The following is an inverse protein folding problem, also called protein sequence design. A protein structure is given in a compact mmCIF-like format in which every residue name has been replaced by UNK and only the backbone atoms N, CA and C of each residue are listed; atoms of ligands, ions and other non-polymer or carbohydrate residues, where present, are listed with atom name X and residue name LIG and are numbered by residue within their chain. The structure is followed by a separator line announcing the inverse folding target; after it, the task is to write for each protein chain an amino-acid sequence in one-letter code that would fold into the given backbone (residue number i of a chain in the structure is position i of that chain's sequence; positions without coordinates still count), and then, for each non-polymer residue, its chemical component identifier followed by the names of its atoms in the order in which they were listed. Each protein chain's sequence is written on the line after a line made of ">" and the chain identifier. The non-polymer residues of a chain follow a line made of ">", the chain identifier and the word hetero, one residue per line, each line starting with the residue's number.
data_IF_511815951731
#
_entry.id   IF_511815951731
#
_cell.length_a   1.000
_cell.length_b   1.000
_cell.length_c   1.000
_cell.angle_alpha   90.00
_cell.angle_beta   90.00
_cell.angle_gamma   90.00
#
_symmetry.space_group_name_H-M   'P 1'
#
loop_
_entity.id
_entity.type
_entity.pdbx_description
1 polymer ?
#
# COMPACT_ATOMS: atom_id res chain seq x y z
N UNK A 1 -104.04 36.33 -73.85
CA UNK A 1 -104.29 34.89 -73.85
C UNK A 1 -102.93 34.23 -73.31
N UNK A 2 -102.49 34.61 -72.30
CA UNK A 2 -102.99 33.91 -70.45
C UNK A 2 -102.24 32.49 -71.14
N UNK A 3 -101.09 31.68 -70.44
CA UNK A 3 -101.11 31.66 -68.58
C UNK A 3 -100.07 31.40 -68.10
N UNK A 4 -99.73 32.22 -66.64
CA UNK A 4 -98.62 31.85 -65.74
C UNK A 4 -99.02 30.62 -65.61
N UNK A 5 -97.62 29.56 -65.38
CA UNK A 5 -97.76 29.38 -63.71
C UNK A 5 -96.01 29.45 -63.40
N UNK A 6 -95.45 30.24 -62.75
CA UNK A 6 -94.33 29.68 -62.04
C UNK A 6 -93.88 29.09 -60.86
N UNK A 7 -92.73 28.01 -61.04
CA UNK A 7 -92.44 27.89 -60.04
C UNK A 7 -91.15 28.00 -60.19
N UNK A 8 -90.15 29.14 -59.62
CA UNK A 8 -89.21 28.91 -58.74
C UNK A 8 -88.97 27.87 -57.17
N UNK A 9 -88.31 27.18 -57.48
CA UNK A 9 -87.64 26.72 -56.30
C UNK A 9 -85.99 26.27 -56.07
N UNK A 10 -84.95 27.17 -56.02
CA UNK A 10 -84.03 27.63 -54.75
C UNK A 10 -83.04 26.32 -54.40
N UNK A 11 -82.18 26.05 -54.81
CA UNK A 11 -81.36 25.47 -53.45
C UNK A 11 -81.10 25.95 -52.46
N UNK A 12 -81.97 24.50 -51.46
CA UNK A 12 -82.02 24.87 -50.03
C UNK A 12 -80.40 24.60 -49.47
N UNK A 13 -79.53 25.67 -49.51
CA UNK A 13 -78.07 25.47 -48.74
C UNK A 13 -78.93 25.38 -47.15
N UNK A 14 -78.80 24.03 -46.76
CA UNK A 14 -79.21 24.00 -45.26
C UNK A 14 -78.34 24.85 -44.08
N UNK A 15 -78.53 25.83 -44.05
CA UNK A 15 -77.60 26.69 -42.82
C UNK A 15 -77.13 25.73 -41.68
N UNK A 16 -75.96 24.66 -41.51
CA UNK A 16 -76.15 24.42 -40.36
C UNK A 16 -75.54 25.67 -39.22
N UNK A 17 -76.55 26.01 -38.63
CA UNK A 17 -76.07 26.42 -37.22
C UNK A 17 -74.94 26.01 -36.82
N UNK A 18 -73.98 26.38 -36.24
CA UNK A 18 -72.76 26.07 -35.75
C UNK A 18 -73.17 26.05 -34.30
N UNK A 19 -73.40 25.08 -33.66
CA UNK A 19 -73.85 25.03 -31.79
C UNK A 19 -72.26 25.23 -31.31
N UNK A 20 -72.58 26.47 -30.48
CA UNK A 20 -71.84 26.27 -29.44
C UNK A 20 -71.77 25.09 -28.31
N UNK A 21 -70.51 25.15 -27.48
CA UNK A 21 -69.96 24.22 -26.78
C UNK A 21 -70.89 24.02 -25.64
N UNK A 22 -71.13 25.57 -25.19
CA UNK A 22 -72.45 25.30 -24.18
C UNK A 22 -73.76 25.40 -24.75
N UNK A 23 -74.27 24.94 -25.78
CA UNK A 23 -75.36 24.50 -26.50
C UNK A 23 -75.69 23.22 -26.15
N UNK A 24 -73.92 22.45 -26.72
CA UNK A 24 -73.96 21.44 -26.43
C UNK A 24 -74.23 20.78 -25.22
N UNK A 25 -73.56 21.29 -24.49
CA UNK A 25 -74.01 21.28 -22.79
C UNK A 25 -74.88 21.12 -22.26
N UNK A 26 -75.97 21.98 -22.59
CA UNK A 26 -77.38 22.50 -21.88
C UNK A 26 -77.92 21.06 -21.82
N UNK A 27 -77.76 20.28 -23.09
CA UNK A 27 -78.22 18.20 -22.43
C UNK A 27 -78.12 18.38 -21.67
N UNK A 28 -78.65 17.56 -20.45
CA UNK A 28 -78.23 16.50 -19.49
C UNK A 28 -77.55 15.51 -19.60
N UNK A 29 -77.34 14.38 -20.78
CA UNK A 29 -76.93 13.79 -21.31
C UNK A 29 -75.59 14.01 -21.56
N UNK A 30 -75.78 15.18 -22.22
CA UNK A 30 -74.30 15.46 -22.94
C UNK A 30 -73.37 16.09 -21.65
N UNK A 31 -73.65 17.07 -20.88
CA UNK A 31 -73.14 16.88 -19.81
C UNK A 31 -72.54 16.11 -19.13
N UNK A 32 -73.62 14.70 -18.55
CA UNK A 32 -73.31 13.66 -17.73
C UNK A 32 -72.05 12.96 -18.95
N UNK A 33 -71.87 12.82 -19.61
CA UNK A 33 -70.84 12.22 -20.44
C UNK A 33 -69.56 12.72 -20.51
N UNK A 34 -69.54 14.13 -21.04
CA UNK A 34 -68.46 15.44 -20.39
C UNK A 34 -67.63 14.82 -19.16
N UNK A 35 -68.60 15.25 -18.33
CA UNK A 35 -68.34 15.41 -16.48
C UNK A 35 -67.43 13.75 -16.49
N UNK A 36 -68.40 12.54 -16.80
CA UNK A 36 -67.50 11.29 -16.79
C UNK A 36 -66.14 11.71 -17.43
N UNK A 37 -66.12 11.74 -18.70
CA UNK A 37 -64.56 12.38 -19.51
C UNK A 37 -63.48 13.00 -18.72
N UNK A 38 -63.86 13.81 -18.36
CA UNK A 38 -63.18 14.57 -17.56
C UNK A 38 -62.99 13.78 -16.10
N UNK A 39 -63.49 13.33 -15.15
CA UNK A 39 -63.42 12.60 -14.41
C UNK A 39 -62.23 11.46 -14.63
N UNK A 40 -62.53 10.53 -15.71
CA UNK A 40 -61.51 9.94 -15.93
C UNK A 40 -60.32 9.95 -16.12
N UNK A 41 -60.49 11.24 -17.36
CA UNK A 41 -58.58 12.06 -17.94
C UNK A 41 -58.15 12.76 -16.07
N UNK A 42 -58.72 13.23 -15.69
CA UNK A 42 -58.38 13.69 -14.29
C UNK A 42 -57.68 12.16 -13.30
N UNK A 43 -58.55 11.36 -13.59
CA UNK A 43 -58.23 9.88 -12.65
C UNK A 43 -56.92 9.61 -13.13
N UNK A 44 -56.90 9.17 -14.67
CA UNK A 44 -55.18 8.74 -15.68
C UNK A 44 -54.81 9.63 -15.26
N UNK A 45 -54.91 11.06 -14.97
CA UNK A 45 -53.89 12.04 -14.70
C UNK A 45 -53.48 12.09 -13.62
N UNK A 46 -53.92 11.99 -12.37
CA UNK A 46 -53.49 11.36 -11.37
C UNK A 46 -52.94 10.37 -10.79
N UNK A 47 -53.32 9.36 -11.73
CA UNK A 47 -52.64 7.82 -11.51
C UNK A 47 -51.10 7.84 -12.33
N UNK A 48 -51.23 8.37 -13.19
CA UNK A 48 -49.89 8.88 -13.58
C UNK A 48 -49.30 9.73 -13.31
N UNK A 49 -49.68 10.62 -12.51
CA UNK A 49 -48.30 11.59 -11.62
C UNK A 49 -47.98 10.75 -10.32
N UNK A 50 -48.99 10.11 -9.81
CA UNK A 50 -48.73 9.56 -8.73
C UNK A 50 -47.56 8.43 -8.98
N UNK A 51 -47.49 7.56 -10.10
CA UNK A 51 -46.55 6.42 -10.52
C UNK A 51 -45.68 7.23 -11.02
N UNK A 52 -45.40 8.56 -11.61
CA UNK A 52 -44.31 8.82 -12.14
C UNK A 52 -43.52 10.01 -10.43
N UNK A 53 -44.19 10.07 -9.54
CA UNK A 53 -43.69 9.93 -8.24
C UNK A 53 -43.14 9.34 -7.33
N UNK A 54 -43.80 8.34 -7.48
CA UNK A 54 -43.17 6.99 -6.65
C UNK A 54 -42.06 6.56 -7.25
N UNK A 55 -41.89 6.02 -8.54
CA UNK A 55 -40.91 5.74 -9.81
C UNK A 55 -39.56 6.59 -9.11
N UNK A 56 -39.72 7.99 -9.33
CA UNK A 56 -38.78 9.21 -8.94
C UNK A 56 -38.11 9.20 -7.70
N UNK A 57 -39.25 8.85 -6.26
CA UNK A 57 -38.94 8.86 -5.36
C UNK A 57 -38.06 7.42 -4.92
N UNK A 58 -38.71 6.34 -5.52
CA UNK A 58 -37.34 5.12 -5.54
C UNK A 58 -36.55 5.24 -5.95
N UNK A 59 -35.84 5.66 -7.22
CA UNK A 59 -35.43 5.58 -7.63
C UNK A 59 -34.08 6.50 -6.77
N UNK A 60 -34.40 7.60 -6.36
CA UNK A 60 -33.25 8.32 -5.44
C UNK A 60 -33.40 7.82 -4.34
N UNK A 61 -34.48 7.35 -3.33
CA UNK A 61 -33.65 5.96 -2.60
C UNK A 61 -32.74 5.45 -2.70
N UNK A 62 -33.41 4.89 -4.28
CA UNK A 62 -31.94 3.45 -4.46
C UNK A 62 -30.40 3.99 -4.85
N UNK A 63 -30.46 4.86 -5.48
CA UNK A 63 -28.84 5.87 -5.56
C UNK A 63 -28.57 6.53 -3.88
N UNK A 64 -29.26 7.28 -3.29
CA UNK A 64 -28.65 7.60 -2.13
C UNK A 64 -28.47 6.64 -1.49
N UNK A 65 -28.85 4.87 -0.91
CA UNK A 65 -29.07 4.23 -0.65
C UNK A 65 -27.40 3.52 -1.28
N UNK A 66 -27.44 2.97 -2.21
CA UNK A 66 -25.89 2.89 -3.09
C UNK A 66 -25.06 3.77 -2.87
N UNK A 67 -25.03 5.11 -2.49
CA UNK A 67 -23.86 6.12 -2.56
C UNK A 67 -23.92 5.86 -0.89
N UNK A 68 -24.78 5.48 0.21
CA UNK A 68 -24.19 5.68 1.36
C UNK A 68 -23.65 4.19 1.68
N UNK A 69 -24.01 2.85 1.04
CA UNK A 69 -23.01 1.48 1.10
C UNK A 69 -22.10 1.61 0.87
N UNK A 70 -21.75 2.54 -0.69
CA UNK A 70 -20.39 2.20 -1.34
C UNK A 70 -19.38 3.17 -0.18
N UNK A 71 -19.88 4.17 0.19
CA UNK A 71 -18.66 5.13 1.25
C UNK A 71 -19.00 4.47 2.25
N UNK A 72 -19.99 3.58 2.93
CA UNK A 72 -19.39 2.73 4.14
C UNK A 72 -18.42 1.64 4.04
N UNK A 73 -18.44 1.08 3.04
CA UNK A 73 -17.92 -0.22 2.38
C UNK A 73 -16.49 0.45 2.06
N UNK A 74 -16.17 1.75 1.07
CA UNK A 74 -14.69 2.36 1.56
C UNK A 74 -14.00 2.63 2.47
N UNK A 75 -14.74 3.02 3.75
CA UNK A 75 -14.51 3.36 4.92
C UNK A 75 -14.41 2.11 5.49
N UNK A 76 -14.59 1.44 5.52
CA UNK A 76 -14.26 -0.07 6.37
C UNK A 76 -13.18 -0.67 5.59
N UNK A 77 -12.93 -0.56 4.53
CA UNK A 77 -12.03 -1.66 3.62
C UNK A 77 -10.58 -0.70 4.20
N UNK A 78 -10.76 0.84 4.28
CA UNK A 78 -9.92 1.45 4.35
C UNK A 78 -9.14 1.02 6.04
N UNK A 79 -10.86 1.18 6.88
CA UNK A 79 -10.31 0.88 8.69
C UNK A 79 -9.53 -0.79 8.54
N UNK A 80 -9.73 -1.65 7.96
CA UNK A 80 -10.04 -3.24 7.98
C UNK A 80 -8.17 -2.94 7.21
N UNK A 81 -7.35 -2.07 6.34
CA UNK A 81 -6.23 -2.57 5.58
C UNK A 81 -5.19 -1.71 6.62
N UNK A 82 -5.74 -0.51 7.89
CA UNK A 82 -5.02 0.17 8.97
C UNK A 82 -4.94 -0.87 9.85
N UNK A 83 -6.21 -1.65 9.99
CA UNK A 83 -6.00 -2.72 10.92
C UNK A 83 -4.59 -3.63 10.76
N UNK A 84 -4.67 -4.15 9.71
CA UNK A 84 -3.98 -5.25 8.99
C UNK A 84 -2.22 -4.52 9.01
N UNK A 85 -2.19 -3.23 8.72
CA UNK A 85 -1.11 -2.65 8.97
C UNK A 85 -0.30 -2.61 10.44
N UNK A 86 -1.41 -1.95 11.47
CA UNK A 86 -0.86 -2.11 12.83
C UNK A 86 -0.49 -3.51 13.27
N UNK A 87 -1.06 -3.97 12.93
CA UNK A 87 -1.32 -5.75 13.04
C UNK A 87 -0.12 -6.47 12.78
N UNK A 88 0.34 -5.94 11.58
CA UNK A 88 2.07 -6.56 10.80
C UNK A 88 3.06 -5.53 12.08
N UNK A 89 3.15 -4.40 11.88
CA UNK A 89 3.63 -3.31 12.45
C UNK A 89 3.69 -4.10 14.26
N UNK A 90 2.95 -4.36 15.01
CA UNK A 90 2.91 -4.60 16.03
C UNK A 90 3.76 -6.41 16.01
N UNK A 91 3.22 -7.40 14.88
CA UNK A 91 4.24 -8.74 14.80
C UNK A 91 5.77 -7.89 14.32
N UNK A 92 6.17 -7.51 13.56
CA UNK A 92 7.12 -7.34 13.71
C UNK A 92 8.27 -6.44 14.54
N UNK A 93 7.34 -5.90 15.26
CA UNK A 93 8.15 -5.14 16.86
C UNK A 93 8.72 -6.48 17.72
N UNK A 94 7.51 -7.40 18.15
CA UNK A 94 7.57 -8.02 18.83
C UNK A 94 8.79 -9.43 18.16
N UNK A 95 8.53 -9.76 17.03
CA UNK A 95 9.71 -10.68 16.60
C UNK A 95 11.63 -9.89 16.34
N UNK A 96 11.40 -8.17 16.55
CA UNK A 96 12.29 -7.61 16.50
C UNK A 96 13.30 -8.13 18.05
N UNK A 97 12.05 -7.87 18.84
CA UNK A 97 12.09 -7.87 20.67
C UNK A 97 12.37 -9.67 20.75
N UNK A 98 12.02 -10.18 20.16
CA UNK A 98 12.29 -11.79 20.22
C UNK A 98 14.11 -11.95 19.50
N UNK A 99 14.42 -11.45 18.25
CA UNK A 99 15.15 -11.57 17.50
C UNK A 99 16.91 -10.56 18.44
N UNK A 100 16.41 -9.78 18.80
CA UNK A 100 17.34 -9.13 19.71
C UNK A 100 18.00 -9.87 20.78
N UNK A 101 16.97 -10.70 21.70
CA UNK A 101 16.74 -11.57 23.00
C UNK A 101 17.94 -12.55 22.15
N UNK A 102 17.53 -13.29 21.50
CA UNK A 102 18.42 -14.71 20.59
C UNK A 102 19.85 -14.11 20.07
N UNK A 103 20.13 -12.87 19.83
CA UNK A 103 21.55 -12.29 19.63
C UNK A 103 22.23 -11.90 20.54
N UNK A 104 21.11 -11.34 21.75
CA UNK A 104 21.86 -11.11 23.08
C UNK A 104 22.46 -12.10 24.08
N UNK A 105 21.87 -13.64 23.53
CA UNK A 105 21.68 -14.86 24.34
C UNK A 105 23.42 -15.18 24.06
N UNK A 106 23.52 -15.40 22.44
CA UNK A 106 25.36 -15.04 21.73
C UNK A 106 25.92 -13.93 22.10
N UNK A 107 25.60 -13.02 22.99
CA UNK A 107 26.60 -12.57 23.05
C UNK A 107 26.85 -11.59 22.00
N UNK A 108 26.41 -11.23 21.08
CA UNK A 108 26.03 -10.18 19.79
C UNK A 108 25.17 -9.19 19.99
N UNK A 109 25.38 -7.68 19.94
CA UNK A 109 24.78 -6.65 20.09
C UNK A 109 25.06 -5.67 18.91
N UNK A 110 23.77 -5.86 17.94
CA UNK A 110 23.92 -4.97 17.06
C UNK A 110 22.90 -3.78 16.98
N UNK A 111 23.02 -3.04 16.09
CA UNK A 111 21.97 -1.74 16.01
C UNK A 111 20.56 -2.07 15.44
N UNK A 112 19.83 -1.31 15.74
CA UNK A 112 18.06 -1.78 15.06
C UNK A 112 17.76 -1.61 14.03
N UNK A 113 19.17 -0.85 13.23
CA UNK A 113 19.21 -0.86 11.40
C UNK A 113 19.37 -2.23 11.46
N UNK A 114 20.83 -3.18 11.19
CA UNK A 114 21.01 -4.21 11.20
C UNK A 114 19.87 -5.44 11.56
N UNK A 115 19.40 -5.09 12.86
CA UNK A 115 18.41 -6.04 13.35
C UNK A 115 16.99 -5.96 12.55
N UNK A 116 16.65 -5.04 11.93
CA UNK A 116 15.43 -4.79 11.03
C UNK A 116 15.75 -5.42 9.58
N UNK A 117 16.57 -5.87 9.14
CA UNK A 117 17.07 -6.85 8.17
C UNK A 117 17.05 -8.29 8.51
N UNK A 118 16.89 -8.61 9.54
CA UNK A 118 16.58 -10.03 9.85
C UNK A 118 15.41 -10.40 10.67
N UNK A 119 14.63 -9.40 10.54
CA UNK A 119 12.98 -10.20 10.94
C UNK A 119 12.57 -9.89 9.99
N UNK A 120 11.52 -10.80 9.99
CA UNK A 120 10.20 -10.59 9.43
C UNK A 120 9.02 -10.98 9.84
N UNK A 121 8.08 -10.77 9.68
CA UNK A 121 6.49 -10.99 9.95
C UNK A 121 5.88 -12.79 10.21
N UNK A 122 7.47 -13.51 9.65
CA UNK A 122 7.61 -14.73 9.72
C UNK A 122 8.54 -15.75 10.92
N UNK A 123 7.97 -16.46 12.34
CA UNK A 123 8.67 -16.44 13.19
C UNK A 123 9.86 -17.21 12.88
N UNK A 124 10.06 -18.40 12.14
CA UNK A 124 10.67 -19.72 11.78
C UNK A 124 11.86 -19.06 10.91
N UNK A 125 11.05 -17.66 9.92
CA UNK A 125 12.45 -17.29 9.05
C UNK A 125 13.21 -16.49 9.49
N UNK A 126 12.42 -15.65 10.94
CA UNK A 126 13.73 -14.50 11.55
C UNK A 126 13.98 -15.58 12.33
N UNK A 127 14.23 -16.56 12.98
CA UNK A 127 14.75 -17.62 13.68
C UNK A 127 15.99 -17.57 13.09
N UNK A 128 15.86 -18.60 11.78
CA UNK A 128 16.84 -19.04 11.13
C UNK A 128 17.85 -18.20 10.37
N UNK A 129 17.25 -17.22 10.38
CA UNK A 129 18.30 -15.82 10.12
C UNK A 129 19.19 -15.23 10.75
N UNK A 130 18.46 -15.48 12.80
CA UNK A 130 19.42 -14.69 13.20
C UNK A 130 20.38 -15.34 13.77
N UNK A 131 19.82 -17.19 13.80
CA UNK A 131 20.68 -18.42 14.06
C UNK A 131 22.19 -18.24 13.15
N UNK A 132 21.73 -18.24 11.78
CA UNK A 132 22.26 -18.16 10.44
C UNK A 132 23.89 -16.89 10.83
N UNK A 133 22.90 -15.77 11.07
CA UNK A 133 23.53 -14.63 11.34
C UNK A 133 24.46 -14.56 12.53
N UNK A 134 24.19 -15.47 13.66
CA UNK A 134 25.42 -15.43 14.58
C UNK A 134 26.38 -16.60 14.84
N UNK A 135 26.29 -17.49 13.69
CA UNK A 135 27.15 -18.59 13.42
C UNK A 135 28.05 -17.85 12.57
N UNK A 136 27.69 -17.01 11.51
CA UNK A 136 28.81 -16.49 10.55
C UNK A 136 29.45 -15.25 11.35
N UNK A 137 28.76 -14.55 12.38
CA UNK A 137 29.51 -13.64 12.94
C UNK A 137 30.75 -14.17 13.69
N UNK A 138 29.81 -15.70 14.75
CA UNK A 138 31.03 -16.21 15.64
C UNK A 138 32.40 -16.43 14.48
N UNK A 139 32.01 -17.26 13.38
CA UNK A 139 33.05 -18.00 12.33
C UNK A 139 34.34 -16.67 12.10
N UNK A 140 33.68 -15.75 11.50
CA UNK A 140 34.29 -14.37 10.84
C UNK A 140 35.16 -13.87 12.34
N UNK A 141 34.46 -13.81 13.44
CA UNK A 141 35.13 -13.56 14.97
C UNK A 141 36.56 -14.40 15.31
N UNK A 142 35.94 -15.91 15.10
CA UNK A 142 37.36 -16.74 15.37
C UNK A 142 38.79 -16.68 14.28
N UNK A 143 38.03 -16.39 13.04
CA UNK A 143 39.31 -16.60 12.14
C UNK A 143 39.82 -14.80 11.95
N UNK A 144 39.53 -14.20 12.53
CA UNK A 144 40.78 -12.98 12.97
C UNK A 144 41.24 -12.98 14.38
N UNK A 145 40.71 -13.24 15.12
CA UNK A 145 41.40 -14.30 16.37
C UNK A 145 42.54 -14.81 15.83
N UNK A 146 42.24 -16.39 15.12
CA UNK A 146 43.29 -16.88 14.98
C UNK A 146 44.25 -16.40 14.27
N UNK A 147 44.16 -15.18 12.81
CA UNK A 147 44.99 -14.45 12.17
C UNK A 147 45.78 -13.59 13.21
N UNK A 148 44.90 -13.24 14.23
CA UNK A 148 45.93 -11.88 15.19
C UNK A 148 46.88 -12.87 15.82
N UNK A 149 46.49 -13.75 16.42
CA UNK A 149 47.28 -14.63 17.39
C UNK A 149 48.03 -15.01 16.17
N UNK A 150 48.22 -15.41 15.32
CA UNK A 150 49.30 -16.05 14.57
C UNK A 150 50.24 -15.00 14.19
N UNK A 151 50.19 -13.69 15.44
CA UNK A 151 51.29 -12.63 15.44
C UNK A 151 52.88 -13.26 15.07
N UNK A 152 53.12 -12.19 14.40
CA UNK A 152 54.62 -12.92 13.35
C UNK A 152 55.41 -13.89 14.49
N UNK A 153 55.75 -14.45 13.74
CA UNK A 153 56.89 -16.20 14.39
C UNK A 153 58.28 -14.37 15.01
N UNK A 154 58.44 -14.61 16.49
CA UNK A 154 59.59 -13.98 16.12
C UNK A 154 60.50 -14.00 15.46
N UNK A 155 60.75 -13.15 14.68
CA UNK A 155 61.95 -12.65 13.21
C UNK A 155 63.05 -12.97 14.55
N UNK A 156 63.78 -14.43 14.17
CA UNK A 156 65.45 -14.77 14.68
C UNK A 156 65.78 -13.18 14.68
N UNK A 157 65.84 -12.37 15.51
CA UNK A 157 67.12 -11.54 15.45
C UNK A 157 67.84 -12.29 15.27
N UNK A 158 68.68 -12.45 14.36
CA UNK A 158 70.30 -12.59 13.92
C UNK A 158 70.56 -12.24 15.83
N UNK A 159 70.20 -12.74 16.83
CA UNK A 159 71.35 -12.11 18.06
C UNK A 159 72.56 -12.83 18.17
N UNK A 160 73.47 -12.49 16.78
CA UNK A 160 74.35 -12.23 16.96
C UNK A 160 74.99 -10.50 17.15
N UNK A 161 74.37 -10.10 17.87
CA UNK A 161 74.84 -8.75 18.60
C UNK A 161 76.29 -8.63 19.44
N UNK A 162 76.77 -9.56 19.20
CA UNK A 162 78.39 -9.74 19.14
C UNK A 162 79.05 -9.71 18.16
N UNK A 163 80.13 -8.54 17.46
CA UNK A 163 81.01 -8.90 16.50
C UNK A 163 81.23 -10.20 16.17
N UNK A 164 81.52 -10.58 14.65
CA UNK A 164 82.16 -11.66 14.32
C UNK A 164 83.28 -11.76 14.61
N UNK A 165 84.08 -13.07 14.31
CA UNK A 165 86.11 -13.20 14.24
C UNK A 165 86.21 -12.46 13.18
N UNK A 166 85.43 -12.44 11.87
CA UNK A 166 85.53 -11.95 10.57
C UNK A 166 85.40 -9.96 10.98
N UNK A 167 84.70 -10.00 11.32
CA UNK A 167 83.93 -8.20 11.57
C UNK A 167 85.08 -7.49 12.20
N UNK A 168 85.79 -8.55 13.60
CA UNK A 168 86.59 -7.77 14.12
C UNK A 168 88.16 -7.47 13.70
N UNK A 169 88.43 -8.66 12.47
CA UNK A 169 89.45 -8.74 12.17
C UNK A 169 89.35 -7.60 10.74
N UNK A 170 88.46 -7.76 10.25
CA UNK A 170 88.49 -6.44 9.18
C UNK A 170 88.15 -5.28 9.52
N UNK A 171 88.25 -4.70 10.98
CA UNK A 171 88.75 -3.57 11.53
C UNK A 171 90.09 -3.20 10.94
N UNK A 172 90.46 -1.52 10.32
CA UNK A 172 91.39 -1.11 9.60
C UNK A 172 92.50 -0.88 10.82
N UNK A 173 91.79 -0.62 11.41
CA UNK A 173 92.55 0.26 12.87
C UNK A 173 93.27 -0.93 13.70
N UNK A 174 94.63 -0.70 13.91
CA UNK A 174 95.14 -2.54 14.87
C UNK A 174 94.86 -1.69 16.57
N UNK A 175 95.11 -0.72 16.41
CA UNK A 175 94.49 -0.69 17.72
C UNK A 175 92.97 -1.10 18.43
N UNK A 176 92.24 -0.29 17.49
CA UNK A 176 90.71 -0.33 18.10
C UNK A 176 90.92 -2.17 17.79
N UNK A 177 91.62 -2.76 16.53
CA UNK A 177 90.64 -3.95 16.09
C UNK A 177 92.01 -4.95 17.48
N UNK A 178 92.70 -4.77 17.83
CA UNK A 178 93.24 -5.44 19.27
C UNK A 178 92.42 -5.05 20.47
N UNK A 179 91.68 -4.15 20.66
CA UNK A 179 90.90 -3.93 21.38
C UNK A 179 89.71 -4.32 21.60
N UNK A 180 89.36 -5.11 20.25
CA UNK A 180 87.74 -5.85 20.56
C UNK A 180 88.44 -7.32 19.88
N UNK A 181 89.18 -7.56 20.17
CA UNK A 181 89.67 -8.51 20.04
C UNK A 181 89.49 -9.26 21.73
N UNK A 182 90.42 -8.18 22.25
CA UNK A 182 90.61 -8.51 23.89
C UNK A 182 89.20 -8.46 24.39
N UNK A 183 88.41 -7.62 24.20
CA UNK A 183 87.08 -7.84 24.91
C UNK A 183 86.00 -8.57 24.16
N UNK A 184 86.36 -9.18 23.58
CA UNK A 184 85.92 -10.56 22.80
C UNK A 184 86.11 -11.91 22.28
N UNK A 185 87.52 -11.96 23.13
CA UNK A 185 88.46 -12.84 23.26
C UNK A 185 87.73 -14.27 23.07
N UNK A 186 86.60 -14.72 23.73
CA UNK A 186 85.99 -15.85 23.77
C UNK A 186 85.65 -16.47 21.97
N UNK A 187 85.82 -15.42 21.16
CA UNK A 187 85.75 -15.91 19.79
C UNK A 187 86.60 -15.45 19.38
N UNK A 188 88.13 -16.01 19.56
CA UNK A 188 89.52 -16.17 18.89
C UNK A 188 90.21 -17.16 19.76
N UNK A 189 89.51 -18.30 20.40
CA UNK A 189 89.88 -19.11 21.32
C UNK A 189 90.16 -20.24 20.05
#
# INVERSE_FOLDING_TARGET
>A
MENEEILEQSGAQEEAKEQTFDDILSDPKKQAEFDKRVAKAIDTARNKWVAETEEKENEAKRLAKMNAEQKAQHEKAKLEARIAELEAERTLSEMKSAARTMLSEANINISDALLSQLVSTDADKTKNAVEAFSEAFSEAIEKEVKERLKSPTPKKSNGNTGLTKEQILAVKDTAERQKLIAENIGLFQ
#
